data_IF_936338969129
#
_entry.id   IF_936338969129
#
_cell.length_a   1.000
_cell.length_b   1.000
_cell.length_c   1.000
_cell.angle_alpha   90.00
_cell.angle_beta   90.00
_cell.angle_gamma   90.00
#
_symmetry.space_group_name_H-M   'P 1'
#
loop_
_entity.id
_entity.type
_entity.pdbx_description
1 polymer ?
#
# COMPACT_ATOMS: atom_id res chain seq x y z
N UNK A 1 111.27 4.45 -23.11
CA UNK A 1 110.40 4.94 -21.64
C UNK A 1 109.04 5.15 -21.63
N UNK A 2 108.47 3.84 -20.96
CA UNK A 2 108.10 3.81 -19.47
C UNK A 2 107.17 4.90 -19.13
N UNK A 3 105.63 5.03 -19.35
CA UNK A 3 104.78 4.03 -18.26
C UNK A 3 103.43 3.72 -18.20
N UNK A 4 103.20 2.37 -18.08
CA UNK A 4 102.11 1.78 -17.55
C UNK A 4 101.49 2.39 -16.25
N UNK A 5 100.11 2.36 -15.89
CA UNK A 5 99.65 2.38 -15.08
C UNK A 5 98.16 2.57 -14.89
N UNK A 6 97.05 2.02 -14.98
CA UNK A 6 96.03 1.31 -14.24
C UNK A 6 95.72 2.04 -13.29
N UNK A 7 94.42 2.45 -13.00
CA UNK A 7 93.32 2.38 -12.41
C UNK A 7 91.72 2.18 -12.30
N UNK A 8 91.75 1.10 -11.50
CA UNK A 8 89.91 0.71 -11.40
C UNK A 8 89.27 1.77 -10.45
N UNK A 9 88.10 1.66 -11.12
CA UNK A 9 86.87 1.88 -10.46
C UNK A 9 85.29 0.78 -10.88
N UNK A 10 84.99 0.54 -9.97
CA UNK A 10 83.73 -0.65 -10.12
C UNK A 10 82.37 0.30 -9.91
N UNK A 11 81.06 -0.15 -10.85
CA UNK A 11 79.81 0.03 -10.27
C UNK A 11 78.76 -0.36 -11.38
N UNK A 12 78.07 -1.45 -10.96
CA UNK A 12 77.49 -2.36 -11.18
C UNK A 12 75.47 -1.50 -11.55
N UNK A 13 74.80 -1.84 -12.59
CA UNK A 13 73.85 -2.14 -12.85
C UNK A 13 72.92 -3.10 -13.84
N UNK A 14 72.49 -4.23 -13.49
CA UNK A 14 71.82 -4.82 -14.13
C UNK A 14 70.23 -4.17 -14.80
N UNK A 15 70.46 -3.70 -15.76
CA UNK A 15 68.74 -3.53 -16.21
C UNK A 15 68.65 -4.71 -17.39
N UNK A 16 67.51 -5.69 -15.98
CA UNK A 16 66.68 -6.60 -17.14
C UNK A 16 65.29 -5.52 -17.41
N UNK A 17 65.33 -5.30 -19.17
CA UNK A 17 64.26 -4.39 -20.00
C UNK A 17 63.94 -5.82 -19.90
N UNK A 18 62.75 -6.63 -19.01
CA UNK A 18 61.47 -6.91 -19.65
C UNK A 18 61.11 -6.61 -20.34
N UNK A 19 61.31 -6.80 -22.18
CA UNK A 19 60.47 -6.46 -22.86
C UNK A 19 58.88 -7.07 -22.93
N UNK A 20 57.88 -6.57 -21.85
CA UNK A 20 56.56 -7.40 -22.30
C UNK A 20 56.03 -7.51 -23.93
N UNK A 21 55.61 -8.21 -24.31
CA UNK A 21 55.05 -9.29 -25.24
C UNK A 21 53.53 -8.20 -25.34
N UNK A 22 53.40 -7.05 -26.44
CA UNK A 22 51.69 -6.38 -26.09
C UNK A 22 51.54 -7.67 -27.03
N UNK A 23 50.20 -8.08 -26.56
CA UNK A 23 48.92 -8.54 -27.19
C UNK A 23 48.23 -7.89 -27.92
N UNK A 24 48.29 -7.83 -28.73
CA UNK A 24 47.35 -7.04 -30.05
C UNK A 24 45.84 -6.67 -29.68
N UNK A 25 45.42 -6.24 -29.23
CA UNK A 25 43.93 -5.67 -29.00
C UNK A 25 43.05 -6.58 -29.96
N UNK A 26 42.31 -7.38 -29.28
CA UNK A 26 41.48 -7.82 -30.11
C UNK A 26 40.56 -7.13 -30.81
N UNK A 27 40.50 -7.17 -32.24
CA UNK A 27 39.01 -5.98 -32.56
C UNK A 27 38.18 -6.94 -32.70
N UNK A 28 37.40 -5.90 -31.69
CA UNK A 28 35.52 -6.32 -31.96
C UNK A 28 35.36 -6.09 -33.12
N UNK A 29 34.34 -7.19 -33.46
CA UNK A 29 33.54 -6.94 -34.94
C UNK A 29 32.38 -6.27 -34.13
N UNK A 30 32.25 -5.13 -34.97
CA UNK A 30 30.43 -4.22 -34.58
C UNK A 30 29.42 -5.64 -35.33
N UNK A 31 28.78 -6.42 -34.03
CA UNK A 31 27.25 -7.04 -34.42
C UNK A 31 26.18 -6.00 -34.65
N UNK A 32 25.28 -6.81 -35.03
CA UNK A 32 23.97 -6.02 -35.16
C UNK A 32 23.41 -5.38 -34.23
N UNK A 33 22.79 -3.84 -34.34
CA UNK A 33 22.39 -3.09 -32.78
C UNK A 33 20.93 -3.09 -33.09
N UNK A 34 20.59 -3.41 -32.17
CA UNK A 34 19.03 -3.16 -31.20
C UNK A 34 18.62 -2.04 -30.15
N UNK A 35 17.02 -1.44 -30.14
CA UNK A 35 17.15 -0.68 -29.22
C UNK A 35 16.45 -1.41 -27.84
N UNK A 36 16.89 -1.20 -26.57
CA UNK A 36 15.71 -1.38 -25.53
C UNK A 36 14.64 -0.06 -24.60
N UNK A 37 13.92 -1.05 -24.79
CA UNK A 37 12.43 0.33 -24.30
C UNK A 37 12.20 0.41 -23.10
N UNK A 38 11.99 1.44 -22.58
CA UNK A 38 11.78 1.26 -21.18
C UNK A 38 10.65 2.18 -20.80
N UNK A 39 9.25 1.77 -20.29
CA UNK A 39 8.44 2.40 -20.70
C UNK A 39 8.34 2.41 -18.40
N UNK A 40 7.82 3.58 -18.16
CA UNK A 40 7.59 3.30 -16.48
C UNK A 40 6.53 4.95 -16.68
N UNK A 41 5.62 5.20 -15.43
CA UNK A 41 5.14 6.44 -15.47
C UNK A 41 5.71 6.62 -13.98
N UNK A 42 6.38 8.24 -14.11
CA UNK A 42 7.06 8.56 -12.56
C UNK A 42 5.85 9.72 -12.13
N UNK A 43 5.14 9.53 -11.01
CA UNK A 43 4.23 10.46 -10.10
C UNK A 43 5.36 11.12 -9.22
N UNK A 44 4.62 12.26 -8.64
CA UNK A 44 5.04 12.73 -7.54
C UNK A 44 4.37 12.84 -6.34
N UNK A 45 3.70 11.15 -6.23
CA UNK A 45 2.59 10.63 -4.98
C UNK A 45 4.06 10.35 -4.33
N UNK A 46 3.69 11.24 -3.03
CA UNK A 46 4.63 10.94 -1.64
C UNK A 46 4.73 9.57 -1.37
N UNK A 47 3.97 8.76 -1.55
CA UNK A 47 3.36 7.20 -1.13
C UNK A 47 3.26 6.39 -2.13
N UNK A 48 3.86 4.96 -2.18
CA UNK A 48 3.02 4.25 -3.21
C UNK A 48 2.44 3.11 -2.05
N UNK A 49 1.86 2.65 -3.06
CA UNK A 49 0.48 1.74 -2.41
C UNK A 49 0.85 0.28 -3.13
N UNK A 50 1.33 -0.59 -2.20
CA UNK A 50 1.14 -2.05 -2.76
C UNK A 50 0.10 -2.17 -2.91
N UNK A 51 0.31 -3.39 -3.97
CA UNK A 51 -0.93 -4.41 -4.20
C UNK A 51 -1.97 -3.84 -4.46
N UNK A 52 -1.86 -2.84 -5.09
CA UNK A 52 -3.50 -1.89 -6.01
C UNK A 52 -2.36 -2.31 -7.51
N UNK A 53 -3.51 -2.70 -7.93
CA UNK A 53 -3.89 -2.48 -9.35
C UNK A 53 -4.50 -1.08 -9.95
N UNK A 54 -4.40 -1.14 -10.87
CA UNK A 54 -4.22 0.76 -11.29
C UNK A 54 -5.62 1.36 -10.73
N UNK A 55 -6.46 0.87 -10.57
CA UNK A 55 -7.68 1.54 -10.24
C UNK A 55 -8.17 0.92 -8.85
N UNK A 56 -7.21 0.88 -7.59
CA UNK A 56 -6.75 0.81 -6.30
C UNK A 56 -8.59 0.29 -5.71
N UNK A 57 -9.28 -0.95 -6.08
CA UNK A 57 -10.19 -1.41 -5.44
C UNK A 57 -10.23 -2.47 -4.24
N UNK A 58 -10.49 -2.43 -3.51
CA UNK A 58 -10.33 -3.26 -2.31
C UNK A 58 -11.96 -4.02 -1.84
N UNK A 59 -11.06 -5.27 -1.72
CA UNK A 59 -12.82 -6.40 -2.10
C UNK A 59 -12.35 -7.29 -0.88
N UNK A 60 -13.29 -6.66 0.24
CA UNK A 60 -13.74 -7.28 1.72
C UNK A 60 -14.54 -8.39 1.57
N UNK A 61 -14.43 -9.30 1.52
CA UNK A 61 -15.42 -10.61 1.95
C UNK A 61 -15.53 -11.11 3.55
N UNK A 62 -17.26 -9.99 3.24
CA UNK A 62 -17.99 -10.38 4.34
C UNK A 62 -18.42 -11.39 4.72
N UNK A 63 -18.69 -12.52 3.97
CA UNK A 63 -19.14 -13.69 4.11
C UNK A 63 -20.76 -13.95 4.56
N UNK A 64 -20.99 -15.45 4.80
CA UNK A 64 -22.60 -15.44 4.89
C UNK A 64 -22.59 -15.26 6.48
N UNK A 65 -23.37 -14.19 6.85
CA UNK A 65 -23.75 -13.55 7.94
C UNK A 65 -25.84 -13.68 8.33
N UNK A 66 -26.09 -14.33 9.43
CA UNK A 66 -27.36 -14.95 10.00
C UNK A 66 -27.64 -13.92 10.44
N UNK A 67 -28.71 -13.35 10.62
CA UNK A 67 -29.65 -11.90 10.84
C UNK A 67 -29.35 -11.93 12.50
N UNK A 68 -29.59 -13.24 12.92
CA UNK A 68 -29.27 -13.93 14.48
C UNK A 68 -28.20 -13.41 14.58
N UNK A 69 -26.88 -13.49 14.28
CA UNK A 69 -25.38 -13.23 14.49
C UNK A 69 -25.27 -11.88 14.22
N UNK A 70 -25.95 -10.83 13.77
CA UNK A 70 -25.50 -9.16 13.83
C UNK A 70 -25.84 -8.39 14.89
N UNK A 71 -25.13 -7.65 14.98
CA UNK A 71 -25.12 -6.70 15.95
C UNK A 71 -25.96 -5.42 15.51
N UNK A 72 -26.02 -4.58 16.66
CA UNK A 72 -27.04 -3.60 16.30
C UNK A 72 -25.80 -2.42 16.09
N UNK A 73 -26.78 -1.56 15.27
CA UNK A 73 -25.91 -0.12 14.91
C UNK A 73 -25.39 0.40 16.58
N UNK A 74 -25.91 0.22 17.32
CA UNK A 74 -25.32 0.78 18.61
C UNK A 74 -24.34 -0.24 19.55
N UNK A 75 -24.31 -1.30 19.11
CA UNK A 75 -23.32 -2.36 19.59
C UNK A 75 -22.99 -3.41 18.50
N UNK A 76 -21.82 -2.48 16.94
CA UNK A 76 -21.78 -3.08 15.71
C UNK A 76 -20.76 -4.60 16.50
N UNK A 77 -19.91 -4.35 17.15
CA UNK A 77 -18.90 -5.60 17.65
C UNK A 77 -19.41 -6.72 18.73
N UNK A 78 -20.86 -6.93 18.87
CA UNK A 78 -21.67 -7.51 19.54
C UNK A 78 -21.62 -8.52 18.11
N UNK A 79 -21.93 -8.46 16.99
CA UNK A 79 -21.92 -9.32 16.26
C UNK A 79 -20.96 -9.85 15.53
N UNK A 80 -20.74 -10.64 14.13
CA UNK A 80 -19.49 -11.68 13.39
C UNK A 80 -19.20 -9.76 12.50
N UNK A 81 -18.27 -10.04 12.86
CA UNK A 81 -17.23 -8.83 12.21
C UNK A 81 -16.21 -9.67 11.18
N UNK A 82 -16.75 -9.23 10.02
CA UNK A 82 -15.35 -10.00 8.91
C UNK A 82 -14.59 -8.69 8.45
N UNK A 83 -13.32 -9.10 8.10
CA UNK A 83 -12.01 -8.19 7.12
C UNK A 83 -11.05 -7.50 8.60
N UNK A 84 -10.91 -7.95 9.64
CA UNK A 84 -9.68 -7.54 10.71
C UNK A 84 -8.42 -7.59 10.27
N UNK A 85 -8.44 -7.83 8.89
CA UNK A 85 -6.95 -7.94 8.92
C UNK A 85 -6.64 -6.79 6.96
N UNK A 86 -7.88 -5.92 6.71
CA UNK A 86 -7.10 -4.66 5.78
C UNK A 86 -5.52 -4.64 6.24
N UNK A 87 -5.06 -4.61 5.60
CA UNK A 87 -3.63 -3.94 5.82
C UNK A 87 -3.14 -3.58 4.70
N UNK A 88 -3.33 -2.06 4.23
CA UNK A 88 -2.64 -0.96 3.03
C UNK A 88 -0.92 -1.07 3.74
N UNK A 89 -0.23 -1.78 2.75
CA UNK A 89 1.45 -1.33 3.27
C UNK A 89 1.39 0.02 1.91
N UNK A 90 1.94 1.02 2.77
CA UNK A 90 2.27 2.12 1.98
C UNK A 90 3.74 2.42 2.34
N UNK A 91 4.22 3.00 1.20
CA UNK A 91 5.62 3.18 1.37
C UNK A 91 6.15 5.00 0.76
N UNK A 92 6.01 5.58 2.21
CA UNK A 92 6.25 6.85 1.59
C UNK A 92 7.40 7.55 2.25
N UNK A 93 7.60 8.86 2.07
CA UNK A 93 8.68 9.72 2.27
C UNK A 93 8.79 9.88 4.01
N UNK A 94 10.33 10.66 4.37
CA UNK A 94 10.13 10.51 5.75
C UNK A 94 9.26 11.72 6.56
N UNK A 95 8.11 11.30 7.28
CA UNK A 95 7.20 12.14 8.41
C UNK A 95 6.40 12.47 7.63
N UNK A 96 6.06 11.62 6.76
CA UNK A 96 4.13 11.63 6.15
C UNK A 96 3.21 10.92 6.85
N UNK A 97 2.48 11.51 7.42
CA UNK A 97 1.32 10.57 7.79
C UNK A 97 0.08 10.28 6.80
N UNK A 98 -0.38 9.31 6.55
CA UNK A 98 -1.40 9.14 5.44
C UNK A 98 -2.80 8.29 6.74
N UNK A 99 -3.90 9.13 5.88
CA UNK A 99 -5.07 8.96 6.15
C UNK A 99 -5.54 8.12 5.18
N UNK A 100 -6.51 7.22 6.21
CA UNK A 100 -7.76 6.92 4.53
C UNK A 100 -9.09 6.96 4.46
N UNK A 101 -9.18 8.09 4.26
CA UNK A 101 -10.55 8.91 4.32
C UNK A 101 -11.99 8.36 3.48
N UNK A 102 -12.67 7.53 4.45
CA UNK A 102 -13.99 7.08 3.99
C UNK A 102 -14.97 8.13 3.56
N UNK A 103 -15.72 8.05 2.43
CA UNK A 103 -16.02 8.92 1.22
C UNK A 103 -17.36 8.27 0.53
N UNK A 104 -18.33 8.19 1.70
CA UNK A 104 -19.71 7.62 1.08
C UNK A 104 -20.83 8.63 0.08
N UNK A 105 -20.41 9.79 0.17
CA UNK A 105 -20.65 11.03 -0.50
C UNK A 105 -20.46 11.02 -1.84
N UNK A 106 -19.42 11.10 -2.13
CA UNK A 106 -18.72 10.77 -3.62
C UNK A 106 -18.97 9.82 -4.14
N UNK A 107 -20.23 8.49 -3.68
CA UNK A 107 -20.64 8.20 -4.68
C UNK A 107 -20.63 6.33 -3.97
N UNK A 108 -20.77 5.06 -4.67
CA UNK A 108 -20.78 4.04 -3.76
C UNK A 108 -22.39 4.12 -3.57
N UNK A 109 -22.57 3.07 -2.38
CA UNK A 109 -24.17 3.05 -2.03
C UNK A 109 -24.42 3.65 -0.72
N UNK A 110 -23.36 4.08 -0.31
CA UNK A 110 -24.14 5.67 0.58
C UNK A 110 -24.35 5.21 1.86
N UNK A 111 -25.02 6.45 2.34
CA UNK A 111 -25.81 5.88 4.22
C UNK A 111 -26.98 5.39 3.91
N UNK A 112 -27.21 5.04 5.12
CA UNK A 112 -28.68 4.18 5.53
C UNK A 112 -29.06 5.84 5.97
N UNK A 113 -30.29 5.81 5.57
CA UNK A 113 -31.47 6.74 5.53
C UNK A 113 -31.41 7.50 7.01
N UNK A 114 -31.45 6.34 8.11
CA UNK A 114 -31.48 7.10 9.17
C UNK A 114 -30.89 7.11 10.35
N UNK A 115 -29.59 6.48 9.68
CA UNK A 115 -28.19 6.40 10.45
C UNK A 115 -26.85 6.71 9.26
N UNK A 116 -26.42 7.58 9.81
CA UNK A 116 -25.50 8.21 8.49
C UNK A 116 -24.13 7.78 9.17
N UNK A 117 -23.64 6.92 10.61
CA UNK A 117 -22.66 6.82 10.77
C UNK A 117 -22.40 5.10 10.00
N UNK A 118 -23.34 4.62 9.42
CA UNK A 118 -23.42 3.31 8.23
C UNK A 118 -23.49 3.75 7.51
N UNK A 119 -22.54 2.69 6.36
CA UNK A 119 -22.73 2.52 4.97
C UNK A 119 -23.95 1.46 4.71
N UNK A 120 -24.99 2.17 3.63
CA UNK A 120 -25.69 1.37 3.07
C UNK A 120 -25.36 0.31 2.68
N UNK A 121 -26.28 -0.82 2.33
CA UNK A 121 -25.93 -1.57 1.15
C UNK A 121 -26.47 -1.22 -0.50
N UNK A 122 -25.77 -1.99 -1.25
CA UNK A 122 -26.61 -1.53 -2.92
C UNK A 122 -28.01 -1.98 -3.08
N UNK A 123 -28.42 -0.62 -3.41
CA UNK A 123 -30.16 -1.29 -3.62
C UNK A 123 -30.73 -2.34 -4.75
N UNK A 124 -31.21 -2.94 -5.06
CA UNK A 124 -31.56 -3.87 -6.10
C UNK A 124 -32.40 -4.81 -5.53
N UNK A 125 -33.20 -5.92 -6.85
CA UNK A 125 -34.15 -6.65 -6.08
C UNK A 125 -33.41 -8.05 -5.37
N UNK A 126 -33.83 -8.51 -3.81
CA UNK A 126 -32.93 -9.36 -3.58
C UNK A 126 -32.06 -8.85 -2.30
N UNK A 127 -31.62 -7.00 -2.13
CA UNK A 127 -30.89 -7.24 -1.25
C UNK A 127 -31.90 -7.04 0.08
N UNK A 128 -30.84 -7.18 1.37
CA UNK A 128 -31.56 -7.37 2.83
C UNK A 128 -31.75 -6.21 2.99
N UNK A 129 -33.02 -5.70 4.12
CA UNK A 129 -33.23 -4.62 4.34
C UNK A 129 -33.76 -5.01 5.63
N UNK A 130 -33.47 -3.19 6.71
CA UNK A 130 -32.88 -2.97 7.79
C UNK A 130 -31.84 -3.85 8.15
N UNK A 131 -30.87 -3.63 7.40
CA UNK A 131 -29.42 -4.19 7.47
C UNK A 131 -28.64 -2.83 6.90
N UNK A 132 -27.70 -2.75 7.37
CA UNK A 132 -26.46 -1.64 7.39
C UNK A 132 -24.91 -2.00 7.44
N UNK A 133 -23.69 -1.71 7.08
CA UNK A 133 -22.33 -2.15 7.47
C UNK A 133 -21.73 -1.07 8.17
N UNK A 134 -20.93 -1.84 9.60
CA UNK A 134 -20.50 -0.71 10.60
C UNK A 134 -19.12 -0.93 9.92
N UNK A 135 -18.29 0.36 9.88
CA UNK A 135 -16.77 0.09 10.02
C UNK A 135 -16.52 0.06 11.50
N UNK A 136 -15.02 -0.99 11.54
CA UNK A 136 -14.78 -1.13 13.38
C UNK A 136 -13.06 -0.27 12.69
N UNK A 137 -12.30 0.28 13.30
CA UNK A 137 -11.33 1.06 13.75
C UNK A 137 -10.19 -0.68 13.76
N UNK A 138 -8.96 -0.10 14.27
CA UNK A 138 -7.93 -1.30 14.83
C UNK A 138 -8.30 -1.84 16.01
N UNK A 139 -9.42 -0.75 16.98
CA UNK A 139 -9.58 -1.33 18.54
C UNK A 139 -10.93 -1.83 18.75
N UNK A 140 -11.83 -1.86 17.31
CA UNK A 140 -12.61 -2.52 17.48
C UNK A 140 -14.34 -1.29 17.76
N UNK A 141 -13.73 0.00 17.77
CA UNK A 141 -14.35 1.52 17.71
C UNK A 141 -15.27 1.18 16.35
N UNK A 142 -16.32 1.89 16.36
CA UNK A 142 -17.38 1.90 15.46
C UNK A 142 -16.67 3.45 14.77
N UNK A 143 -16.13 3.28 13.62
CA UNK A 143 -15.61 4.65 12.39
C UNK A 143 -17.15 5.34 11.97
N UNK A 144 -16.92 6.84 12.41
CA UNK A 144 -18.66 7.48 12.07
C UNK A 144 -18.44 7.83 10.65
N UNK A 145 -18.93 7.48 9.68
CA UNK A 145 -18.66 7.75 8.39
C UNK A 145 -19.88 9.48 8.33
N UNK A 146 -20.17 9.92 9.10
CA UNK A 146 -20.93 10.80 9.08
C UNK A 146 -20.49 12.26 8.95
N UNK A 147 -19.61 12.26 9.40
CA UNK A 147 -18.72 13.59 9.28
C UNK A 147 -17.07 12.94 8.70
N UNK A 148 -16.74 13.73 7.76
CA UNK A 148 -15.04 13.41 7.22
C UNK A 148 -14.05 12.77 8.32
N UNK A 149 -13.99 14.22 8.90
CA UNK A 149 -12.98 13.99 10.11
C UNK A 149 -13.11 12.64 10.96
N UNK A 150 -13.84 11.85 10.91
CA UNK A 150 -14.15 10.87 12.03
C UNK A 150 -14.16 10.10 10.94
N UNK A 151 -14.56 9.67 9.83
CA UNK A 151 -14.71 9.14 8.57
C UNK A 151 -13.25 9.01 8.00
N UNK A 152 -12.36 8.37 8.85
CA UNK A 152 -11.05 7.73 8.68
C UNK A 152 -10.11 6.76 9.23
N UNK A 153 -9.31 6.51 9.25
CA UNK A 153 -7.91 5.77 9.82
C UNK A 153 -6.92 6.08 9.67
N UNK A 154 -6.17 6.46 10.73
CA UNK A 154 -4.61 6.99 10.38
C UNK A 154 -3.29 5.59 10.86
N UNK A 155 -2.67 5.81 9.90
CA UNK A 155 -1.20 4.72 11.05
C UNK A 155 0.01 6.08 10.43
N UNK A 156 0.79 5.15 12.02
CA UNK A 156 2.21 6.42 11.87
C UNK A 156 3.09 5.08 10.89
N UNK A 157 3.98 6.43 10.28
CA UNK A 157 4.86 5.28 9.32
C UNK A 157 5.71 4.22 10.39
N UNK A 158 6.27 3.25 9.69
CA UNK A 158 7.22 2.42 10.56
C UNK A 158 8.44 2.49 9.84
N UNK A 159 9.13 3.27 10.25
CA UNK A 159 10.40 3.17 9.53
C UNK A 159 11.05 4.62 9.50
N UNK A 160 11.91 4.62 10.74
CA UNK A 160 12.73 6.17 10.99
C UNK A 160 14.15 6.23 9.74
N UNK A 161 14.62 5.62 8.72
CA UNK A 161 15.30 5.81 7.77
C UNK A 161 15.23 6.84 7.30
N UNK A 162 16.32 7.58 6.20
CA UNK A 162 17.13 8.68 5.32
C UNK A 162 16.08 8.30 4.56
N UNK A 163 14.96 7.39 4.17
CA UNK A 163 14.36 7.18 2.71
C UNK A 163 12.68 6.95 2.81
N UNK A 164 11.80 6.96 4.09
CA UNK A 164 10.67 6.66 4.48
C UNK A 164 10.98 5.13 5.29
N UNK A 165 9.39 4.91 5.10
CA UNK A 165 8.97 3.51 5.78
C UNK A 165 7.66 3.14 5.42
N UNK A 166 6.55 2.03 6.06
CA UNK A 166 6.05 0.72 5.34
C UNK A 166 5.30 1.30 6.58
N UNK A 167 4.01 1.54 6.33
CA UNK A 167 2.55 1.51 7.18
C UNK A 167 1.34 1.04 7.04
N UNK A 168 0.76 0.62 7.85
CA UNK A 168 -0.35 -0.55 7.27
C UNK A 168 -1.51 0.34 8.34
N UNK A 169 -2.26 0.32 6.97
CA UNK A 169 -3.64 1.06 7.45
C UNK A 169 -4.73 -0.41 7.65
N UNK A 170 -5.23 -0.45 9.07
CA UNK A 170 -6.36 -1.34 9.35
C UNK A 170 -7.74 -1.04 9.60
N UNK A 171 -8.47 -1.76 9.04
CA UNK A 171 -9.87 -1.52 9.78
C UNK A 171 -10.94 -2.89 9.49
N UNK A 172 -12.37 -3.19 10.37
CA UNK A 172 -13.01 -4.02 9.73
C UNK A 172 -14.43 -3.55 9.91
N UNK A 173 -15.28 -4.44 9.32
CA UNK A 173 -16.60 -4.57 8.89
C UNK A 173 -17.64 -5.37 9.10
N UNK A 174 -19.02 -5.11 9.85
CA UNK A 174 -19.61 -5.91 10.25
C UNK A 174 -21.10 -5.78 9.54
N UNK A 175 -21.65 -6.42 9.71
CA UNK A 175 -22.94 -5.78 9.19
C UNK A 175 -23.72 -5.98 10.46
N UNK A 176 -24.56 -5.20 11.09
CA UNK A 176 -25.48 -4.28 11.66
C UNK A 176 -27.24 -4.55 11.38
N UNK A 177 -27.99 -4.91 12.20
CA UNK A 177 -29.73 -4.35 12.35
C UNK A 177 -29.84 -2.79 12.23
N UNK A 178 -30.70 -2.16 11.47
CA UNK A 178 -31.09 -0.73 11.52
C UNK A 178 -32.16 -0.31 12.00
N UNK A 179 -33.31 -1.02 12.05
CA UNK A 179 -34.18 -1.01 12.29
C UNK A 179 -34.87 -1.66 13.56
N UNK A 180 -36.37 -1.61 14.00
CA UNK A 180 -37.03 -2.04 15.13
C UNK A 180 -36.47 -3.97 14.67
N UNK A 181 -36.24 -4.53 16.32
CA UNK A 181 -35.60 -5.63 16.55
C UNK A 181 -36.71 -6.68 15.61
N UNK A 182 -36.34 -7.66 15.04
CA UNK A 182 -36.58 -8.32 13.88
C UNK A 182 -37.52 -7.20 12.22
N UNK A 183 -37.01 -6.18 12.53
CA UNK A 183 -37.95 -6.28 11.28
C UNK A 183 -36.52 -6.31 10.03
N UNK A 184 -35.12 -6.67 10.01
CA UNK A 184 -34.72 -7.02 9.27
C UNK A 184 -34.53 -8.19 8.22
N UNK A 185 -34.58 -8.12 7.17
CA UNK A 185 -34.99 -9.21 6.05
C UNK A 185 -33.65 -9.74 5.38
N UNK A 186 -33.47 -11.18 4.79
CA UNK A 186 -32.60 -11.75 4.43
C UNK A 186 -32.14 -11.43 2.94
N UNK A 187 -30.99 -11.16 2.56
CA UNK A 187 -31.03 -11.45 1.26
C UNK A 187 -29.30 -10.73 0.57
N UNK A 188 -28.95 -10.10 -0.71
CA UNK A 188 -27.91 -9.27 -0.82
C UNK A 188 -27.03 -8.13 0.00
N UNK A 189 -25.92 -8.38 0.69
CA UNK A 189 -25.14 -8.04 1.47
C UNK A 189 -23.93 -6.87 0.99
N UNK A 190 -24.26 -6.83 -0.48
CA UNK A 190 -23.34 -6.13 -0.98
C UNK A 190 -22.82 -4.41 -0.85
N UNK A 191 -22.20 -3.87 -0.82
CA UNK A 191 -21.38 -2.38 -0.72
C UNK A 191 -20.38 -2.41 -1.22
N UNK A 192 -20.42 -0.46 -1.66
CA UNK A 192 -19.34 -0.05 -2.34
C UNK A 192 -19.28 1.43 -1.14
N UNK A 193 -17.81 1.17 -1.08
CA UNK A 193 -17.34 2.37 -0.02
C UNK A 193 -16.06 3.24 -1.14
N UNK A 194 -16.45 4.36 -1.71
CA UNK A 194 -15.07 5.33 -2.05
C UNK A 194 -14.23 5.67 -0.85
N UNK A 195 -13.04 5.80 -1.17
CA UNK A 195 -12.18 6.32 -0.25
C UNK A 195 -11.34 7.18 -0.57
N UNK A 196 -10.52 8.20 0.01
CA UNK A 196 -9.39 9.21 -0.52
C UNK A 196 -7.72 8.52 0.80
N UNK A 197 -7.15 8.63 -0.11
CA UNK A 197 -5.83 8.94 0.58
C UNK A 197 -5.50 10.31 0.72
N UNK A 198 -4.90 10.63 2.21
CA UNK A 198 -4.15 11.82 1.96
C UNK A 198 -3.18 11.70 3.21
N UNK A 199 -2.14 12.69 2.96
CA UNK A 199 -1.04 12.43 3.15
C UNK A 199 -0.63 13.82 3.88
N UNK A 200 0.09 13.73 4.88
CA UNK A 200 0.84 15.21 6.05
C UNK A 200 1.98 15.05 6.17
#
# INVERSE_FOLDING_TARGET
MKNFSLALLACAVLGASCNALAEDPVKLTQGGSGQISFTGVINNDACSVDGSDANRVIAVNMGDVSIKDMGTAANPAGGRVAGNHFNLNVNCNKGTKVAMVFDPSSGGSGFVPDDKKLLALTPGNGTATNVGIALLDSNGVQINLSNRDNARIEAGMHGAGEFGGDSTLSFSAAYVTTGAEGSATAGRGDATLPFILEYE
#
